data_IF_673612822864
#
_entry.id   IF_673612822864
#
_cell.length_a   1.000
_cell.length_b   1.000
_cell.length_c   1.000
_cell.angle_alpha   90.00
_cell.angle_beta   90.00
_cell.angle_gamma   90.00
#
_symmetry.space_group_name_H-M   'P 1'
#
loop_
_entity.id
_entity.type
_entity.pdbx_description
1 polymer ?
#
# COMPACT_ATOMS: atom_id res chain seq x y z
N UNK A 1 -16.00 33.05 6.76
CA UNK A 1 -17.55 31.93 7.20
C UNK A 1 -16.59 30.65 8.22
N UNK A 2 -17.18 30.23 9.12
CA UNK A 2 -17.35 28.94 9.22
C UNK A 2 -17.26 27.66 8.48
N UNK A 3 -16.64 27.04 8.59
CA UNK A 3 -17.24 25.53 8.07
C UNK A 3 -18.45 24.80 8.28
N UNK A 4 -18.80 24.87 6.84
CA UNK A 4 -20.40 24.09 6.31
C UNK A 4 -20.83 22.98 6.14
N UNK A 5 -21.04 21.85 6.43
CA UNK A 5 -21.30 21.25 5.53
C UNK A 5 -22.82 21.15 4.71
N UNK A 6 -22.51 21.27 3.16
CA UNK A 6 -24.16 21.57 2.77
C UNK A 6 -24.85 19.92 2.07
N UNK A 7 -23.88 19.23 2.49
CA UNK A 7 -23.75 17.59 2.46
C UNK A 7 -22.95 17.06 3.60
N UNK A 8 -23.67 16.02 4.30
CA UNK A 8 -23.16 15.88 5.55
C UNK A 8 -23.37 13.86 5.43
N UNK A 9 -22.13 13.32 5.33
CA UNK A 9 -22.62 11.61 5.76
C UNK A 9 -23.28 11.04 6.47
N UNK A 10 -24.24 10.40 6.28
CA UNK A 10 -25.00 9.54 7.46
C UNK A 10 -24.52 8.42 7.83
N UNK A 11 -23.41 7.78 7.11
CA UNK A 11 -22.51 6.37 7.95
C UNK A 11 -20.78 6.83 8.31
N UNK A 12 -20.67 6.16 9.18
CA UNK A 12 -19.36 5.80 9.05
C UNK A 12 -18.50 4.75 8.94
N UNK A 13 -17.50 4.69 8.18
CA UNK A 13 -17.06 3.15 7.26
C UNK A 13 -16.60 2.17 8.20
N UNK A 14 -17.14 2.60 9.79
CA UNK A 14 -16.16 1.35 10.76
C UNK A 14 -17.35 0.27 11.44
N UNK A 15 -18.23 -0.19 10.65
CA UNK A 15 -18.86 -1.16 11.22
C UNK A 15 -18.37 -2.88 10.46
N UNK A 16 -18.73 -3.83 11.07
CA UNK A 16 -18.67 -5.09 10.89
C UNK A 16 -17.05 -5.74 10.74
N UNK A 17 -16.31 -5.04 11.70
CA UNK A 17 -15.04 -6.19 12.02
C UNK A 17 -14.37 -7.05 12.35
N UNK A 18 -15.32 -7.45 13.74
CA UNK A 18 -15.45 -8.41 14.61
C UNK A 18 -15.86 -9.81 13.70
N UNK A 19 -17.15 -10.00 12.88
CA UNK A 19 -17.10 -11.46 12.52
C UNK A 19 -16.00 -10.90 11.37
N UNK A 20 -15.60 -10.28 10.32
CA UNK A 20 -14.60 -10.86 9.49
C UNK A 20 -13.22 -11.48 10.03
N UNK A 21 -12.94 -10.64 11.52
CA UNK A 21 -11.66 -11.25 12.20
C UNK A 21 -12.32 -12.45 12.35
N UNK A 22 -13.26 -13.22 13.25
CA UNK A 22 -13.25 -14.60 13.51
C UNK A 22 -12.96 -15.87 12.79
N UNK A 23 -13.50 -15.35 11.08
CA UNK A 23 -13.74 -16.16 10.24
C UNK A 23 -12.67 -16.07 9.80
N UNK A 24 -11.29 -14.70 9.55
CA UNK A 24 -10.36 -14.87 8.92
C UNK A 24 -9.19 -15.85 10.07
N UNK A 25 -9.46 -15.75 11.16
CA UNK A 25 -8.82 -16.23 12.04
C UNK A 25 -8.72 -17.64 12.22
N UNK A 26 -10.21 -18.08 12.05
CA UNK A 26 -10.08 -19.35 11.60
C UNK A 26 -9.30 -20.20 10.55
N UNK A 27 -9.46 -19.49 9.16
CA UNK A 27 -9.42 -19.75 7.88
C UNK A 27 -7.69 -20.18 8.16
N UNK A 28 -7.16 -18.96 8.91
CA UNK A 28 -5.59 -19.05 8.98
C UNK A 28 -4.82 -19.99 10.08
N UNK A 29 -5.50 -20.69 11.08
CA UNK A 29 -5.41 -21.31 11.76
C UNK A 29 -5.62 -22.89 10.57
N UNK A 30 -6.55 -22.77 10.47
CA UNK A 30 -6.85 -24.12 9.67
C UNK A 30 -6.08 -24.45 8.46
N UNK A 31 -5.37 -23.55 7.59
CA UNK A 31 -4.25 -23.57 6.85
C UNK A 31 -3.22 -23.78 7.16
N UNK A 32 -2.64 -22.61 8.48
CA UNK A 32 -1.23 -23.01 9.31
C UNK A 32 -1.13 -24.89 9.62
N UNK A 33 -2.27 -25.45 9.95
CA UNK A 33 -2.37 -26.70 10.36
C UNK A 33 -2.09 -27.74 9.37
N UNK A 34 -3.46 -27.72 8.42
CA UNK A 34 -4.03 -28.48 7.14
C UNK A 34 -2.86 -27.97 5.86
N UNK A 35 -2.03 -27.27 5.83
CA UNK A 35 -0.88 -26.98 4.71
C UNK A 35 -1.65 -27.16 3.59
N UNK A 36 -1.25 -27.29 2.15
CA UNK A 36 -1.63 -27.04 0.60
C UNK A 36 -3.00 -27.78 0.58
N UNK A 37 -2.91 -29.02 1.16
CA UNK A 37 -4.91 -29.84 1.05
C UNK A 37 -5.87 -28.63 1.27
N UNK A 38 -5.38 -27.25 2.49
CA UNK A 38 -6.20 -26.99 2.78
C UNK A 38 -6.65 -25.95 1.88
N UNK A 39 -5.47 -25.08 1.57
CA UNK A 39 -6.11 -24.36 0.67
C UNK A 39 -6.01 -24.72 -0.53
N UNK A 40 -6.67 -26.13 -1.04
CA UNK A 40 -6.95 -26.59 -2.20
C UNK A 40 -8.21 -26.83 -1.58
N UNK A 41 -8.69 -26.98 -0.60
CA UNK A 41 -9.99 -27.38 -0.48
C UNK A 41 -11.09 -26.05 0.09
N UNK A 42 -10.50 -24.68 0.47
CA UNK A 42 -11.09 -23.38 -0.10
C UNK A 42 -10.66 -22.86 -0.98
N UNK A 43 -10.21 -23.27 -2.04
CA UNK A 43 -9.95 -22.87 -3.47
C UNK A 43 -11.11 -23.34 -4.04
N UNK A 44 -11.39 -24.68 -3.49
CA UNK A 44 -12.52 -25.14 -4.57
C UNK A 44 -13.66 -24.86 -4.09
N UNK A 45 -13.60 -24.88 -2.40
CA UNK A 45 -15.01 -23.96 -1.69
C UNK A 45 -15.47 -22.63 -1.80
N UNK A 46 -14.28 -21.64 -1.76
CA UNK A 46 -14.93 -20.01 -2.38
C UNK A 46 -14.44 -20.17 -3.51
N UNK A 47 -14.06 -19.91 -4.57
CA UNK A 47 -13.36 -20.04 -5.51
C UNK A 47 -14.48 -21.11 -6.96
N UNK A 48 -14.80 -21.89 -6.43
CA UNK A 48 -15.06 -23.09 -7.21
C UNK A 48 -14.18 -23.14 -8.21
N UNK A 49 -12.89 -23.66 -7.84
CA UNK A 49 -11.46 -23.69 -8.51
C UNK A 49 -11.16 -25.36 -8.36
N UNK A 50 -10.98 -26.23 -9.34
CA UNK A 50 -10.35 -27.65 -8.46
C UNK A 50 -9.08 -27.76 -9.28
N UNK A 51 -8.50 -26.67 -10.59
CA UNK A 51 -7.19 -26.95 -10.90
C UNK A 51 -6.18 -26.74 -10.63
N UNK A 52 -5.09 -26.55 -10.87
CA UNK A 52 -3.73 -26.30 -10.74
C UNK A 52 -3.60 -25.06 -9.60
N UNK A 53 -3.21 -25.16 -8.17
CA UNK A 53 -2.98 -24.21 -7.56
C UNK A 53 -1.98 -23.02 -8.37
N UNK A 54 -0.20 -23.84 -8.38
CA UNK A 54 0.53 -23.82 -9.30
C UNK A 54 0.40 -23.06 -10.64
N UNK A 55 0.48 -21.98 -11.46
CA UNK A 55 0.21 -21.74 -12.80
C UNK A 55 1.56 -22.01 -13.56
N UNK A 56 0.70 -22.94 -14.10
CA UNK A 56 1.95 -23.76 -15.16
C UNK A 56 2.63 -22.62 -16.26
N UNK A 57 4.14 -22.94 -17.15
CA UNK A 57 4.10 -21.93 -18.60
C UNK A 57 3.44 -22.34 -19.46
N UNK A 58 2.69 -23.24 -19.72
CA UNK A 58 1.77 -23.42 -20.80
C UNK A 58 0.48 -22.61 -20.36
N UNK A 59 -0.05 -22.65 -19.32
CA UNK A 59 -1.52 -21.51 -18.94
C UNK A 59 -1.01 -20.20 -19.18
N UNK A 60 0.51 -19.80 -18.99
CA UNK A 60 1.06 -18.43 -19.02
C UNK A 60 0.81 -18.43 -20.83
N UNK A 61 1.24 -19.40 -21.33
CA UNK A 61 1.80 -19.35 -22.90
C UNK A 61 0.48 -18.90 -23.44
N UNK A 62 -0.91 -19.93 -23.15
CA UNK A 62 -2.28 -19.58 -23.76
C UNK A 62 -2.91 -18.14 -23.08
N UNK A 63 -2.30 -17.81 -22.14
CA UNK A 63 -3.19 -16.56 -21.62
C UNK A 63 -2.58 -15.59 -22.40
N UNK A 64 -1.60 -15.33 -22.74
CA UNK A 64 -0.68 -14.77 -23.61
C UNK A 64 -1.18 -14.92 -24.99
N UNK A 65 -1.55 -15.73 -25.47
CA UNK A 65 -2.53 -15.83 -26.98
C UNK A 65 -3.85 -15.29 -26.67
N UNK A 66 -4.37 -14.92 -25.90
CA UNK A 66 -5.52 -14.39 -26.09
C UNK A 66 -5.78 -12.89 -25.23
N UNK A 67 -4.75 -12.30 -24.95
CA UNK A 67 -4.47 -11.00 -25.09
C UNK A 67 -4.52 -10.58 -26.61
N UNK A 68 -5.30 -9.33 -26.91
CA UNK A 68 -5.14 -8.47 -27.75
C UNK A 68 -3.53 -7.77 -27.62
N UNK A 69 -3.17 -7.70 -29.20
CA UNK A 69 -1.56 -6.66 -28.87
C UNK A 69 -2.10 -4.84 -28.82
N UNK A 70 -3.15 -4.67 -28.83
CA UNK A 70 -3.07 -3.56 -28.35
C UNK A 70 -3.80 -3.60 -26.64
N UNK A 71 -4.17 -4.51 -26.22
CA UNK A 71 -4.15 -4.66 -25.06
C UNK A 71 -2.89 -4.80 -24.14
N UNK A 72 -1.90 -5.88 -25.04
CA UNK A 72 -0.81 -5.48 -24.39
C UNK A 72 0.17 -4.43 -24.65
N UNK A 73 -0.12 -3.61 -25.68
CA UNK A 73 0.72 -2.28 -25.67
C UNK A 73 -0.01 -1.37 -24.55
N UNK A 74 -1.51 -1.36 -24.22
CA UNK A 74 -1.90 -0.82 -22.69
C UNK A 74 -0.63 -1.01 -21.95
N UNK A 75 -0.87 -2.24 -21.79
CA UNK A 75 -0.45 -2.41 -20.48
C UNK A 75 1.30 -2.82 -20.49
N UNK A 76 2.07 -2.37 -21.54
CA UNK A 76 3.24 -2.21 -21.79
C UNK A 76 3.13 -1.00 -21.33
N UNK A 77 2.61 0.27 -22.31
CA UNK A 77 2.61 1.80 -21.71
C UNK A 77 2.31 2.03 -19.71
N UNK A 78 1.72 1.63 -19.71
CA UNK A 78 1.43 1.54 -17.83
C UNK A 78 2.71 1.08 -17.40
N UNK A 79 3.12 -0.01 -17.65
CA UNK A 79 4.30 -1.06 -17.01
C UNK A 79 5.55 -0.08 -17.23
N UNK A 80 5.85 1.02 -18.25
CA UNK A 80 7.07 1.57 -18.33
C UNK A 80 7.12 2.44 -17.53
N UNK A 81 5.97 3.26 -17.16
CA UNK A 81 5.83 4.76 -16.50
C UNK A 81 6.03 4.25 -14.90
N UNK A 82 5.22 3.38 -14.67
CA UNK A 82 5.15 2.77 -13.26
C UNK A 82 6.96 1.97 -13.05
N UNK A 83 7.16 1.23 -13.64
CA UNK A 83 8.74 1.11 -13.48
C UNK A 83 9.61 2.24 -13.34
N UNK A 84 10.03 3.02 -14.17
CA UNK A 84 10.38 4.48 -14.59
C UNK A 84 10.08 4.97 -12.85
N UNK A 85 8.91 5.19 -12.50
CA UNK A 85 9.14 5.90 -11.43
C UNK A 85 9.10 5.24 -10.04
N UNK A 86 9.20 3.73 -10.35
CA UNK A 86 9.86 2.95 -9.36
C UNK A 86 11.28 3.24 -8.89
N UNK A 87 12.03 3.47 -10.09
CA UNK A 87 12.94 3.46 -10.54
C UNK A 87 13.83 4.73 -9.83
N UNK A 88 12.95 6.06 -10.07
CA UNK A 88 13.35 6.64 -9.55
C UNK A 88 13.19 7.18 -7.84
N UNK A 89 12.13 6.20 -7.47
CA UNK A 89 12.22 6.20 -5.90
C UNK A 89 13.00 5.37 -5.58
N UNK A 90 13.85 4.36 -5.76
CA UNK A 90 14.96 3.14 -5.76
C UNK A 90 16.42 4.17 -5.90
N UNK A 91 16.15 5.17 -6.54
CA UNK A 91 17.52 6.34 -6.83
C UNK A 91 17.51 7.51 -5.84
N UNK A 92 16.63 7.76 -5.41
CA UNK A 92 16.33 8.58 -4.34
C UNK A 92 16.90 8.01 -3.26
N UNK A 93 17.10 6.61 -2.53
CA UNK A 93 17.69 6.23 -1.67
C UNK A 93 19.27 5.01 -1.41
N UNK A 94 19.62 6.01 -0.34
CA UNK A 94 20.85 5.88 -0.29
C UNK A 94 21.54 5.30 0.35
N UNK A 95 22.44 4.22 0.83
CA UNK A 95 23.48 4.06 1.69
C UNK A 95 24.88 5.39 1.92
N UNK A 96 24.87 5.18 3.44
CA UNK A 96 25.87 6.14 3.58
C UNK A 96 26.84 5.42 5.07
N UNK A 97 28.17 5.27 5.50
CA UNK A 97 28.57 5.61 6.30
C UNK A 97 29.75 6.70 6.79
N UNK A 98 29.32 7.11 7.97
CA UNK A 98 30.18 8.45 8.26
C UNK A 98 30.71 8.24 9.67
N UNK A 99 31.91 8.79 10.43
CA UNK A 99 32.66 8.87 11.11
C UNK A 99 31.95 9.76 12.10
N UNK A 100 31.50 9.25 13.32
CA UNK A 100 30.45 9.94 14.44
C UNK A 100 31.36 10.14 15.33
N UNK A 101 32.79 9.59 15.79
CA UNK A 101 33.71 10.51 16.57
C UNK A 101 34.96 10.03 16.12
N UNK A 102 35.95 10.33 16.29
CA UNK A 102 37.29 9.77 15.71
C UNK A 102 37.26 8.56 15.46
N UNK A 103 38.01 7.53 15.20
CA UNK A 103 37.74 6.28 14.26
C UNK A 103 36.90 5.44 14.78
N UNK A 104 35.22 6.30 15.10
CA UNK A 104 34.16 5.10 14.90
C UNK A 104 33.19 5.56 14.10
N UNK A 105 32.54 4.52 13.25
CA UNK A 105 32.16 4.66 12.08
C UNK A 105 30.60 4.25 12.24
N UNK A 106 29.58 4.48 11.92
CA UNK A 106 28.14 4.66 11.36
C UNK A 106 27.88 4.20 10.32
N UNK A 107 27.02 3.21 10.18
CA UNK A 107 26.37 3.01 8.51
C UNK A 107 25.07 2.72 8.57
N UNK A 108 24.10 3.00 7.38
CA UNK A 108 23.76 2.32 6.68
C UNK A 108 22.99 1.56 5.89
N UNK A 109 22.86 0.09 5.53
CA UNK A 109 22.63 -0.27 4.44
C UNK A 109 21.01 -0.77 3.97
N UNK A 110 20.96 -0.55 2.90
CA UNK A 110 19.25 -0.75 2.35
C UNK A 110 19.52 -2.23 1.31
N UNK A 111 18.80 -2.98 2.39
CA UNK A 111 18.66 -4.70 1.66
C UNK A 111 17.25 -5.36 1.51
N UNK A 112 17.20 -5.55 -0.11
CA UNK A 112 16.12 -5.77 -0.20
C UNK A 112 15.26 -7.10 0.37
N UNK A 113 13.76 -7.13 0.99
CA UNK A 113 13.93 -8.33 1.08
C UNK A 113 13.88 -9.90 0.38
N UNK A 114 13.87 -11.04 0.58
CA UNK A 114 13.79 -11.54 0.13
C UNK A 114 12.89 -12.69 -1.22
N UNK A 115 11.55 -12.55 -0.88
CA UNK A 115 10.52 -13.02 -1.12
C UNK A 115 8.99 -11.93 -0.20
N UNK A 116 8.63 -10.89 -1.78
CA UNK A 116 7.69 -10.84 -1.52
C UNK A 116 6.29 -11.38 -2.34
N UNK A 117 5.36 -11.16 -1.68
CA UNK A 117 3.65 -11.95 -2.03
C UNK A 117 2.74 -10.79 -2.56
N UNK A 118 2.14 -11.05 -3.53
CA UNK A 118 1.89 -9.81 -4.28
C UNK A 118 0.17 -10.71 -4.66
N UNK A 119 -0.80 -9.83 -3.90
CA UNK A 119 -2.36 -10.21 -4.26
C UNK A 119 -2.60 -9.51 -4.74
N UNK A 120 -3.28 -9.57 -6.00
CA UNK A 120 -3.97 -9.26 -7.01
C UNK A 120 -5.30 -9.47 -7.29
N UNK A 121 -6.37 -8.72 -7.06
CA UNK A 121 -7.50 -8.98 -6.90
C UNK A 121 -8.21 -9.32 -8.55
N UNK A 122 -8.85 -10.37 -8.43
CA UNK A 122 -9.42 -10.40 -10.16
C UNK A 122 -11.08 -11.15 -10.06
N UNK A 123 -11.38 -11.00 -9.18
CA UNK A 123 -13.05 -11.43 -8.70
C UNK A 123 -14.12 -10.87 -9.79
N UNK A 124 -14.32 -9.65 -9.30
CA UNK A 124 -15.46 -8.57 -10.35
C UNK A 124 -14.50 -7.99 -11.13
N UNK A 125 -13.82 -7.64 -11.46
CA UNK A 125 -12.86 -6.94 -12.66
C UNK A 125 -11.55 -7.66 -12.49
N UNK A 126 -10.57 -7.02 -13.72
CA UNK A 126 -9.57 -7.67 -14.07
C UNK A 126 -8.66 -6.28 -13.31
N UNK A 127 -8.20 -6.38 -12.41
CA UNK A 127 -7.17 -5.69 -11.88
C UNK A 127 -5.86 -5.77 -11.88
N UNK A 128 -5.85 -5.38 -13.77
CA UNK A 128 -4.38 -5.46 -14.35
C UNK A 128 -3.05 -4.64 -13.86
N UNK A 129 -3.96 -3.57 -13.21
CA UNK A 129 -2.97 -2.53 -12.81
C UNK A 129 -2.29 -2.86 -11.86
N UNK A 130 -3.16 -3.42 -10.37
CA UNK A 130 -2.31 -3.92 -9.72
C UNK A 130 -1.29 -4.85 -9.54
N UNK A 131 -1.47 -5.92 -10.92
CA UNK A 131 -0.49 -6.86 -10.89
C UNK A 131 0.93 -5.87 -11.65
N UNK A 132 0.50 -4.88 -12.12
CA UNK A 132 1.73 -4.01 -12.56
C UNK A 132 2.71 -3.42 -11.36
N UNK A 133 1.47 -2.88 -10.83
CA UNK A 133 2.09 -1.72 -9.36
C UNK A 133 2.49 -2.37 -8.20
N UNK A 134 2.76 -3.69 -7.84
CA UNK A 134 3.28 -4.61 -6.82
C UNK A 134 4.00 -5.11 -7.47
N UNK A 135 4.00 -6.30 -8.39
CA UNK A 135 5.39 -6.70 -9.15
C UNK A 135 6.59 -6.02 -9.64
N UNK A 136 6.21 -4.86 -10.13
CA UNK A 136 7.03 -3.78 -10.75
C UNK A 136 7.84 -3.45 -10.04
N UNK A 137 6.85 -2.63 -8.81
CA UNK A 137 7.94 -2.39 -7.84
C UNK A 137 8.60 -2.89 -6.96
N UNK A 138 8.17 -4.68 -6.80
CA UNK A 138 9.06 -5.45 -6.09
C UNK A 138 9.76 -5.71 -6.52
N UNK A 139 9.88 -5.93 -8.11
CA UNK A 139 11.22 -6.25 -8.82
C UNK A 139 11.97 -4.99 -8.81
N UNK A 140 11.67 -3.43 -9.35
CA UNK A 140 12.52 -2.79 -8.99
C UNK A 140 13.58 -2.44 -7.65
N UNK A 141 12.63 -2.98 -6.30
CA UNK A 141 13.07 -2.71 -5.33
C UNK A 141 14.72 -3.81 -5.31
N UNK A 142 14.78 -4.87 -6.21
CA UNK A 142 15.53 -6.06 -5.64
C UNK A 142 14.79 -7.23 -5.41
N UNK A 143 13.81 -7.20 -5.21
CA UNK A 143 13.55 -8.36 -4.78
C UNK A 143 13.72 -9.96 -5.44
N UNK A 144 14.15 -10.82 -5.05
CA UNK A 144 14.76 -12.05 -5.76
C UNK A 144 13.55 -12.98 -5.99
N UNK A 145 12.54 -12.98 -5.14
CA UNK A 145 11.38 -14.07 -5.03
C UNK A 145 10.07 -13.34 -5.19
N UNK A 146 9.89 -13.32 -6.10
CA UNK A 146 7.66 -12.72 -6.36
C UNK A 146 6.86 -13.77 -6.15
N UNK A 147 6.14 -13.79 -5.50
CA UNK A 147 5.23 -15.17 -5.43
C UNK A 147 3.87 -14.09 -5.37
N UNK A 148 2.85 -14.15 -6.83
CA UNK A 148 1.32 -13.75 -6.75
C UNK A 148 0.95 -14.53 -6.75
N UNK A 149 -0.54 -13.98 -6.34
CA UNK A 149 -1.84 -14.87 -6.38
C UNK A 149 -2.94 -14.01 -7.05
N UNK A 150 -3.63 -15.09 -7.27
CA UNK A 150 -5.42 -13.83 -7.88
C UNK A 150 -5.94 -14.79 -7.79
N UNK A 151 -7.43 -14.40 -7.45
CA UNK A 151 -8.45 -15.45 -7.73
C UNK A 151 -8.43 -16.25 -8.90
N UNK A 152 -8.87 -17.66 -9.12
CA UNK A 152 -8.87 -18.61 -10.50
C UNK A 152 -10.84 -18.07 -10.77
N UNK A 153 -11.10 -18.47 -11.99
CA UNK A 153 -12.69 -18.80 -11.90
C UNK A 153 -12.59 -20.60 -12.84
N UNK A 154 -13.85 -20.88 -12.39
CA UNK A 154 -13.83 -22.30 -12.63
C UNK A 154 -13.73 -22.68 -14.32
N UNK A 155 -13.22 -23.55 -14.22
CA UNK A 155 -12.76 -23.25 -15.65
C UNK A 155 -12.09 -22.44 -17.18
N UNK A 156 -11.91 -21.43 -16.54
CA UNK A 156 -10.95 -20.39 -16.91
C UNK A 156 -9.25 -20.33 -16.23
N UNK A 157 -9.81 -20.50 -15.07
CA UNK A 157 -8.40 -20.44 -14.12
C UNK A 157 -8.35 -19.02 -13.84
N UNK A 158 -6.60 -18.36 -13.52
CA UNK A 158 -7.14 -16.81 -13.66
C UNK A 158 -7.20 -16.08 -14.74
N UNK A 159 -7.92 -14.73 -14.79
CA UNK A 159 -8.01 -14.04 -15.63
C UNK A 159 -7.30 -13.76 -16.72
N UNK A 160 -6.99 -14.20 -17.82
CA UNK A 160 -5.85 -14.00 -19.30
C UNK A 160 -5.26 -12.94 -18.83
N UNK A 161 -5.19 -11.70 -18.84
CA UNK A 161 -4.94 -10.19 -18.94
C UNK A 161 -4.12 -9.97 -17.51
N UNK A 162 -4.69 -10.58 -16.58
CA UNK A 162 -3.96 -10.61 -14.89
C UNK A 162 -2.88 -11.77 -15.35
N UNK A 163 -2.93 -12.66 -15.80
CA UNK A 163 -1.61 -13.77 -15.68
C UNK A 163 -1.01 -13.50 -16.95
N UNK A 164 -0.92 -13.11 -17.75
CA UNK A 164 -0.24 -12.26 -19.12
C UNK A 164 0.61 -10.90 -18.32
N UNK A 165 -0.20 -10.37 -17.55
CA UNK A 165 0.90 -9.04 -16.64
C UNK A 165 1.61 -9.43 -15.38
N UNK A 166 1.16 -10.38 -14.39
CA UNK A 166 2.04 -11.38 -13.96
C UNK A 166 3.27 -11.47 -14.41
N UNK A 167 2.96 -12.32 -15.35
CA UNK A 167 4.30 -12.90 -16.03
C UNK A 167 5.50 -11.86 -16.76
N UNK A 168 4.58 -10.82 -17.12
CA UNK A 168 5.45 -10.02 -18.00
C UNK A 168 5.97 -8.62 -17.05
N UNK A 169 5.46 -8.72 -15.36
CA UNK A 169 6.00 -7.94 -14.71
C UNK A 169 7.13 -8.68 -14.27
N UNK A 170 7.24 -9.81 -14.18
CA UNK A 170 8.02 -10.99 -13.90
C UNK A 170 7.79 -11.38 -12.57
N UNK A 171 6.69 -12.16 -11.72
CA UNK A 171 6.23 -12.93 -10.82
C UNK A 171 7.33 -14.37 -11.44
N UNK A 172 7.43 -14.55 -10.08
CA UNK A 172 8.23 -16.39 -10.17
C UNK A 172 7.54 -17.54 -10.06
N UNK A 173 6.51 -17.14 -8.98
CA UNK A 173 5.57 -18.19 -9.66
C UNK A 173 4.20 -16.82 -9.41
N UNK A 174 3.17 -17.80 -9.60
CA UNK A 174 2.00 -17.42 -9.79
C UNK A 174 0.67 -18.39 -9.08
N UNK A 175 0.05 -18.08 -8.17
CA UNK A 175 -0.91 -18.66 -7.54
C UNK A 175 -2.38 -18.74 -8.12
N UNK A 176 -3.14 -19.71 -8.31
CA UNK A 176 -4.37 -19.51 -8.57
C UNK A 176 -5.39 -19.50 -7.23
N UNK A 177 -5.00 -18.93 -6.53
CA UNK A 177 -5.38 -18.75 -5.67
C UNK A 177 -6.44 -17.45 -4.61
N UNK A 178 -7.18 -17.33 -4.27
CA UNK A 178 -8.08 -16.08 -4.28
C UNK A 178 -8.05 -15.93 -2.37
N UNK A 179 -8.52 -14.79 -2.43
CA UNK A 179 -8.77 -14.36 -0.69
C UNK A 179 -7.81 -14.54 0.66
N UNK A 180 -8.13 -15.75 1.57
CA UNK A 180 -7.25 -15.25 2.63
C UNK A 180 -6.66 -16.94 2.39
N UNK A 181 -6.87 -17.96 1.62
CA UNK A 181 -6.34 -18.81 1.28
C UNK A 181 -4.88 -18.25 0.14
N UNK A 182 -5.28 -17.53 -0.67
CA UNK A 182 -4.03 -16.80 -1.61
C UNK A 182 -2.90 -16.50 -1.08
N UNK A 183 -3.90 -15.34 0.49
CA UNK A 183 -2.47 -14.87 1.56
C UNK A 183 -1.77 -15.48 1.94
N UNK A 184 -2.44 -16.48 2.79
CA UNK A 184 -2.24 -17.69 3.43
C UNK A 184 -1.06 -18.68 2.83
N UNK A 185 -1.49 -19.07 1.70
CA UNK A 185 -0.46 -20.17 0.76
C UNK A 185 1.50 -18.87 0.79
N UNK A 186 1.09 -17.65 0.66
CA UNK A 186 2.83 -16.85 0.10
C UNK A 186 2.96 -16.99 1.63
N UNK A 187 2.03 -16.41 2.52
CA UNK A 187 2.62 -15.96 4.17
C UNK A 187 3.41 -17.26 4.79
N UNK A 188 2.99 -18.55 4.49
CA UNK A 188 3.64 -19.79 5.40
C UNK A 188 4.31 -20.35 4.37
N UNK A 189 4.33 -20.08 2.57
CA UNK A 189 5.33 -20.15 1.78
C UNK A 189 5.15 -21.72 1.32
N UNK A 190 3.32 -21.72 1.26
CA UNK A 190 2.93 -23.63 0.44
C UNK A 190 3.14 -23.10 -0.74
N UNK A 191 3.14 -24.08 -1.83
CA UNK A 191 3.47 -24.46 -3.14
C UNK A 191 4.64 -24.14 -3.78
N UNK A 192 5.24 -23.43 -3.22
CA UNK A 192 7.03 -22.68 -3.17
C UNK A 192 7.85 -22.95 -2.26
N UNK A 193 7.81 -23.77 -1.36
CA UNK A 193 8.63 -23.53 -0.39
C UNK A 193 9.51 -22.26 0.36
N UNK A 194 9.05 -21.05 -0.27
CA UNK A 194 9.50 -19.58 0.25
C UNK A 194 8.35 -18.87 0.63
N UNK A 195 8.64 -18.71 2.09
CA UNK A 195 7.53 -17.90 3.02
C UNK A 195 7.83 -16.63 2.26
N UNK A 196 6.31 -15.23 2.14
CA UNK A 196 6.74 -13.77 2.05
C UNK A 196 7.18 -13.58 3.30
N UNK A 197 8.52 -12.50 3.04
CA UNK A 197 9.21 -11.93 3.88
C UNK A 197 7.78 -10.20 4.13
N UNK A 198 7.22 -10.37 3.16
CA UNK A 198 6.08 -9.19 2.83
C UNK A 198 4.94 -9.29 2.03
N UNK A 199 3.77 -9.28 2.74
CA UNK A 199 2.28 -9.16 1.92
C UNK A 199 1.91 -7.82 1.33
N UNK A 200 1.74 -7.81 -0.36
CA UNK A 200 1.33 -6.35 -0.78
C UNK A 200 0.29 -6.75 -1.64
N UNK A 201 -0.30 -5.43 -2.12
CA UNK A 201 -1.69 -5.48 -2.91
C UNK A 201 -2.51 -4.87 -2.05
N UNK A 202 -3.98 -4.72 -2.88
CA UNK A 202 -5.20 -4.63 -2.48
C UNK A 202 -6.10 -5.59 -2.37
N UNK A 203 -6.84 -5.51 -1.61
CA UNK A 203 -8.17 -6.40 -1.55
C UNK A 203 -9.44 -6.24 -0.87
N UNK A 204 -10.58 -7.44 -1.14
CA UNK A 204 -11.45 -7.33 0.04
C UNK A 204 -11.23 -7.33 1.26
N UNK A 205 -12.45 -6.83 2.44
CA UNK A 205 -11.75 -6.63 3.40
C UNK A 205 -11.54 -8.37 4.33
N UNK A 206 -11.87 -9.18 4.32
CA UNK A 206 -11.00 -10.76 4.53
C UNK A 206 -9.52 -11.07 3.86
N UNK A 207 -8.91 -10.21 2.56
CA UNK A 207 -7.47 -9.69 2.66
C UNK A 207 -7.22 -9.06 3.53
N UNK A 208 -7.86 -7.89 3.19
CA UNK A 208 -7.29 -6.74 3.93
C UNK A 208 -6.81 -7.41 5.77
N UNK A 209 -8.09 -8.32 6.57
CA UNK A 209 -7.86 -8.43 7.09
C UNK A 209 -6.88 -10.18 7.83
N UNK A 210 -6.76 -10.74 6.65
CA UNK A 210 -5.56 -11.48 6.92
C UNK A 210 -4.41 -10.86 6.82
N UNK A 211 -4.16 -10.02 6.13
CA UNK A 211 -3.10 -9.19 6.61
C UNK A 211 -2.84 -8.23 7.91
N UNK A 212 -3.27 -7.72 8.35
CA UNK A 212 -3.26 -7.20 9.68
C UNK A 212 -3.17 -8.13 10.44
N UNK A 213 -3.73 -9.74 10.72
CA UNK A 213 -3.65 -10.92 11.34
C UNK A 213 -2.50 -11.40 11.44
N UNK A 214 -1.42 -11.28 10.19
CA UNK A 214 -0.37 -11.58 10.05
C UNK A 214 1.07 -10.86 10.08
N UNK A 215 0.07 -9.37 10.05
CA UNK A 215 1.59 -8.37 10.78
C UNK A 215 2.14 -8.79 12.08
N UNK A 216 3.55 -8.91 11.79
CA UNK A 216 4.64 -9.38 12.84
C UNK A 216 5.18 -10.62 12.30
N UNK A 217 4.43 -11.15 11.85
CA UNK A 217 4.89 -12.92 11.55
C UNK A 217 5.45 -12.62 10.03
N UNK A 218 4.52 -11.45 9.13
CA UNK A 218 5.38 -10.97 7.59
C UNK A 218 4.97 -9.89 7.63
N UNK A 219 5.90 -9.16 6.85
CA UNK A 219 5.42 -7.67 6.64
C UNK A 219 3.85 -6.99 5.99
N UNK A 220 3.32 -6.19 5.96
CA UNK A 220 2.50 -5.45 4.92
C UNK A 220 2.99 -4.39 4.11
N UNK A 221 2.58 -4.16 3.18
CA UNK A 221 2.81 -3.04 3.17
C UNK A 221 2.15 -1.39 3.35
N UNK A 222 0.53 -1.72 3.68
CA UNK A 222 -0.09 -0.72 4.32
C UNK A 222 -1.89 -1.70 4.83
N UNK A 223 -1.96 -0.63 5.36
CA UNK A 223 -3.73 -0.87 5.59
C UNK A 223 -4.40 -0.27 4.54
N UNK A 224 -5.59 -1.40 3.74
CA UNK A 224 -6.58 -0.96 3.03
C UNK A 224 -7.72 -1.34 3.39
N UNK A 225 -8.60 -0.24 3.38
CA UNK A 225 -10.41 -0.60 3.30
C UNK A 225 -10.59 -0.37 1.94
N UNK A 226 -12.13 0.40 1.97
CA UNK A 226 -12.74 0.71 0.89
C UNK A 226 -12.23 1.92 0.44
N UNK A 227 -11.94 2.31 -0.88
CA UNK A 227 -11.56 3.51 -1.42
C UNK A 227 -11.86 4.78 -1.29
N UNK A 228 -11.21 5.23 -1.58
CA UNK A 228 -11.57 6.58 -0.77
C UNK A 228 -11.31 7.91 -1.59
N UNK A 229 -12.37 9.02 -1.90
CA UNK A 229 -11.36 10.19 -2.55
C UNK A 229 -11.38 11.75 -1.68
N UNK A 230 -10.70 12.80 -1.63
CA UNK A 230 -10.82 13.72 -1.64
C UNK A 230 -11.17 14.52 -2.44
N UNK A 231 -11.78 15.69 -3.18
CA UNK A 231 -11.25 16.72 -3.64
C UNK A 231 -11.30 18.62 -3.48
N UNK A 232 -10.32 18.80 -3.30
CA UNK A 232 -10.50 20.32 -3.17
C UNK A 232 -10.60 20.90 -4.58
N UNK A 233 -11.31 22.03 -4.20
CA UNK A 233 -12.32 22.55 -5.94
C UNK A 233 -12.41 24.35 -5.17
N UNK A 234 -11.93 25.08 -6.07
CA UNK A 234 -12.00 26.70 -6.22
C UNK A 234 -12.95 27.39 -7.05
N UNK A 235 -13.24 28.17 -7.44
CA UNK A 235 -14.44 28.63 -8.21
C UNK A 235 -14.03 28.53 -9.60
N UNK A 236 -13.21 28.49 -10.09
CA UNK A 236 -11.88 28.17 -11.16
C UNK A 236 -12.39 27.06 -11.81
N UNK A 237 -12.35 25.67 -10.93
CA UNK A 237 -12.71 24.05 -10.98
C UNK A 237 -13.95 24.13 -11.72
N UNK A 238 -13.57 23.10 -12.90
CA UNK A 238 -15.35 22.82 -13.51
C UNK A 238 -15.73 21.81 -12.78
N UNK A 239 -17.08 22.28 -12.94
CA UNK A 239 -17.92 21.30 -11.88
C UNK A 239 -18.19 20.22 -12.79
N UNK A 240 -18.71 19.65 -13.79
CA UNK A 240 -18.49 19.03 -14.83
C UNK A 240 -17.55 17.72 -14.09
N UNK A 241 -16.10 17.94 -14.37
CA UNK A 241 -15.05 16.98 -13.73
C UNK A 241 -15.14 17.08 -12.84
N UNK A 242 -14.92 17.62 -11.91
CA UNK A 242 -15.41 17.55 -10.16
C UNK A 242 -16.18 16.42 -10.10
N UNK A 243 -17.60 16.29 -10.58
CA UNK A 243 -18.42 15.72 -10.37
C UNK A 243 -17.98 14.02 -11.28
N UNK A 244 -17.28 14.03 -12.12
CA UNK A 244 -17.06 13.04 -12.77
C UNK A 244 -16.36 11.93 -11.84
N UNK A 245 -15.07 12.82 -11.61
CA UNK A 245 -14.00 12.22 -10.76
C UNK A 245 -14.80 11.73 -9.46
N UNK A 246 -15.88 12.21 -8.51
CA UNK A 246 -16.55 11.94 -7.57
C UNK A 246 -17.43 10.59 -7.76
N UNK A 247 -17.94 10.49 -8.80
CA UNK A 247 -18.74 9.39 -9.59
C UNK A 247 -18.07 7.78 -9.56
N UNK A 248 -16.34 8.65 -10.61
CA UNK A 248 -15.71 7.40 -10.76
C UNK A 248 -14.82 6.63 -9.50
N UNK A 249 -14.50 7.15 -8.42
CA UNK A 249 -14.71 6.86 -6.97
C UNK A 249 -15.84 6.12 -6.48
N UNK A 250 -16.77 6.26 -6.56
CA UNK A 250 -17.87 5.94 -5.43
C UNK A 250 -18.42 4.85 -6.31
N UNK A 251 -18.00 4.23 -8.00
CA UNK A 251 -18.78 2.82 -8.31
C UNK A 251 -17.88 1.73 -7.56
N UNK A 252 -16.55 1.96 -7.12
CA UNK A 252 -15.86 1.27 -6.86
C UNK A 252 -16.63 0.11 -6.03
N UNK A 253 -17.41 0.93 -4.66
CA UNK A 253 -18.27 -0.03 -3.72
C UNK A 253 -19.36 0.81 -2.94
N UNK A 254 -19.99 0.26 -2.33
CA UNK A 254 -21.09 0.80 -1.71
C UNK A 254 -20.62 1.71 -0.66
N UNK A 255 -19.69 1.57 -0.07
CA UNK A 255 -18.84 1.92 1.13
C UNK A 255 -17.49 2.93 1.08
N UNK A 256 -17.69 3.20 -0.54
CA UNK A 256 -16.51 4.04 -0.87
C UNK A 256 -17.02 6.12 -0.51
N UNK A 257 -16.30 6.26 0.19
CA UNK A 257 -16.70 7.76 0.22
C UNK A 257 -15.78 8.67 -1.03
N UNK A 258 -16.22 10.02 -1.11
CA UNK A 258 -16.49 10.78 -2.30
C UNK A 258 -16.93 12.15 -1.48
N UNK A 259 -15.59 12.93 -1.25
CA UNK A 259 -15.82 14.18 -0.77
C UNK A 259 -15.10 15.78 -1.80
N UNK A 260 -15.92 16.34 -1.21
CA UNK A 260 -15.72 18.15 -1.73
C UNK A 260 -15.36 19.09 -0.97
N UNK A 261 -14.08 19.20 -0.35
CA UNK A 261 -13.76 20.20 0.14
C UNK A 261 -13.43 21.50 -1.17
N UNK A 262 -14.62 22.50 -0.32
CA UNK A 262 -14.18 23.78 -1.43
C UNK A 262 -14.57 25.21 -0.73
N UNK A 263 -14.33 25.99 -1.90
CA UNK A 263 -14.49 27.64 -0.84
C UNK A 263 -15.47 28.35 -2.10
N UNK A 264 -16.16 27.48 -3.03
CA UNK A 264 -16.68 28.11 -3.83
C UNK A 264 -18.72 27.50 -3.53
N UNK A 265 -19.75 28.27 -2.80
CA UNK A 265 -20.83 27.78 -2.64
C UNK A 265 -21.62 27.40 -4.01
N UNK A 266 -21.18 28.31 -5.11
CA UNK A 266 -21.45 27.89 -6.59
C UNK A 266 -21.47 26.60 -7.26
N UNK A 267 -20.01 26.24 -7.28
CA UNK A 267 -19.53 25.27 -6.78
C UNK A 267 -20.12 23.90 -6.09
N UNK A 268 -19.86 23.85 -5.08
CA UNK A 268 -20.75 22.88 -4.30
C UNK A 268 -22.66 22.66 -4.59
N UNK A 269 -23.39 23.13 -5.05
CA UNK A 269 -24.47 23.34 -5.17
C UNK A 269 -24.58 23.17 -7.06
N UNK A 270 -24.16 23.09 -8.02
CA UNK A 270 -23.70 22.58 -9.62
C UNK A 270 -23.24 21.37 -8.94
N UNK A 271 -22.26 20.59 -8.20
CA UNK A 271 -21.69 19.40 -8.03
C UNK A 271 -22.67 18.90 -7.46
N UNK A 272 -23.71 18.74 -6.47
CA UNK A 272 -25.07 18.01 -5.65
C UNK A 272 -25.91 18.17 -6.64
N UNK A 273 -26.24 19.55 -7.41
CA UNK A 273 -27.45 18.78 -8.91
C UNK A 273 -27.19 18.09 -9.79
N UNK A 274 -25.73 18.00 -10.07
CA UNK A 274 -25.43 16.86 -11.38
C UNK A 274 -25.16 15.30 -10.89
N UNK A 275 -24.62 15.36 -9.42
CA UNK A 275 -24.41 13.87 -8.79
C UNK A 275 -25.05 12.98 -9.49
N UNK A 276 -26.84 13.02 -8.69
CA UNK A 276 -27.84 11.76 -9.21
C UNK A 276 -27.75 11.46 -10.81
N UNK A 277 -27.82 13.02 -11.83
CA UNK A 277 -28.12 12.40 -13.27
C UNK A 277 -26.71 11.18 -13.93
N UNK A 278 -25.12 11.67 -13.49
CA UNK A 278 -24.28 11.00 -13.44
C UNK A 278 -24.24 9.29 -13.12
N UNK A 279 -24.73 8.97 -11.42
CA UNK A 279 -24.54 8.00 -11.28
C UNK A 279 -25.78 7.15 -11.82
N UNK A 280 -27.58 7.75 -12.62
CA UNK A 280 -28.21 6.99 -12.93
C UNK A 280 -28.03 6.71 -14.10
N UNK A 281 -26.85 7.57 -15.44
CA UNK A 281 -26.33 7.01 -16.21
C UNK A 281 -25.12 5.62 -16.00
N UNK A 282 -24.53 5.51 -15.29
CA UNK A 282 -23.93 4.35 -14.69
C UNK A 282 -24.59 2.73 -15.28
N UNK A 283 -23.88 1.91 -15.11
CA UNK A 283 -24.42 0.55 -15.32
C UNK A 283 -24.99 0.40 -14.66
N UNK A 284 -26.03 -0.66 -14.25
CA UNK A 284 -26.62 -1.07 -12.99
C UNK A 284 -26.02 -1.57 -12.15
N UNK A 285 -24.66 -1.99 -11.97
CA UNK A 285 -24.67 -2.58 -10.92
C UNK A 285 -23.63 -1.56 -10.38
N UNK A 286 -22.60 -0.87 -10.83
CA UNK A 286 -21.70 0.43 -10.47
C UNK A 286 -22.70 1.35 -9.98
N UNK A 287 -24.23 1.68 -11.12
CA UNK A 287 -25.47 3.13 -10.24
C UNK A 287 -25.70 2.54 -8.67
N UNK A 288 -25.87 1.19 -8.81
CA UNK A 288 -26.32 1.15 -7.42
C UNK A 288 -25.38 0.81 -6.19
N UNK A 289 -24.03 1.35 -6.69
CA UNK A 289 -22.85 1.13 -5.93
C UNK A 289 -22.55 2.53 -5.32
N UNK A 290 -22.28 3.54 -6.50
CA UNK A 290 -22.33 4.75 -6.78
C UNK A 290 -23.74 5.18 -5.76
N UNK A 291 -24.61 5.15 -6.01
CA UNK A 291 -26.20 6.08 -5.37
C UNK A 291 -25.69 5.47 -3.59
N UNK A 292 -25.77 4.22 -3.66
CA UNK A 292 -25.27 3.98 -2.03
C UNK A 292 -24.22 4.72 -1.60
N UNK A 293 -22.96 4.75 -2.32
CA UNK A 293 -21.83 5.41 -1.20
C UNK A 293 -22.21 6.54 -1.46
N UNK A 294 -22.45 7.62 -2.59
CA UNK A 294 -22.88 9.00 -2.26
C UNK A 294 -23.72 9.47 -1.41
N UNK A 295 -25.02 8.68 -1.43
CA UNK A 295 -26.09 9.02 -0.03
C UNK A 295 -25.38 8.34 1.22
N UNK A 296 -24.32 7.45 1.53
CA UNK A 296 -24.56 7.23 2.83
C UNK A 296 -23.30 7.65 3.28
N UNK A 297 -21.76 8.30 2.81
CA UNK A 297 -20.60 8.96 2.96
C UNK A 297 -20.24 9.67 2.24
N UNK A 298 -21.17 10.19 1.09
CA UNK A 298 -20.99 11.53 0.35
C UNK A 298 -20.97 12.75 1.11
N UNK A 299 -19.85 13.79 1.22
CA UNK A 299 -19.75 15.13 1.93
C UNK A 299 -19.55 15.99 0.57
N UNK A 300 -19.84 17.01 1.02
CA UNK A 300 -19.41 18.35 0.71
C UNK A 300 -19.26 19.43 1.79
N UNK A 301 -18.33 19.77 2.00
CA UNK A 301 -17.91 20.79 2.86
C UNK A 301 -17.54 22.28 2.09
N UNK A 302 -18.15 23.15 2.99
CA UNK A 302 -18.30 24.75 2.33
C UNK A 302 -16.70 25.14 3.05
N UNK A 303 -15.96 25.77 2.70
CA UNK A 303 -15.06 26.23 3.99
C UNK A 303 -14.94 27.37 3.58
N UNK A 304 -14.03 28.53 4.47
CA UNK A 304 -14.30 30.21 4.46
C UNK A 304 -12.97 30.47 4.08
N UNK A 305 -11.75 29.35 4.42
CA UNK A 305 -10.57 29.63 3.56
C UNK A 305 -9.97 28.67 3.02
N UNK A 306 -8.57 29.14 1.88
CA UNK A 306 -8.14 27.77 1.53
C UNK A 306 -7.38 27.07 2.49
N UNK A 307 -6.61 27.60 3.67
CA UNK A 307 -5.99 27.40 4.92
C UNK A 307 -7.05 26.62 5.35
N UNK A 308 -8.39 26.83 5.85
CA UNK A 308 -9.49 25.82 6.27
C UNK A 308 -9.59 24.56 5.15
N UNK A 309 -9.72 25.17 3.92
CA UNK A 309 -9.54 23.42 3.53
C UNK A 309 -8.71 22.46 3.72
N UNK A 310 -7.43 23.06 3.52
CA UNK A 310 -6.14 22.53 3.53
C UNK A 310 -6.13 21.46 4.94
N UNK A 311 -6.64 22.31 6.11
CA UNK A 311 -6.75 21.76 7.56
C UNK A 311 -7.65 20.97 7.34
N UNK A 312 -9.00 20.57 6.73
CA UNK A 312 -10.05 19.72 6.48
C UNK A 312 -9.56 18.65 6.28
N UNK A 313 -8.61 18.75 4.83
CA UNK A 313 -8.65 17.69 3.98
C UNK A 313 -7.28 16.88 4.59
N UNK A 314 -6.38 17.91 5.53
CA UNK A 314 -5.25 17.12 6.46
C UNK A 314 -5.61 16.04 7.28
N UNK A 315 -7.06 16.66 7.72
CA UNK A 315 -8.13 15.64 9.11
C UNK A 315 -8.64 14.55 8.25
N UNK A 316 -9.30 14.56 7.02
CA UNK A 316 -9.56 13.41 5.96
C UNK A 316 -8.23 12.50 6.17
N UNK A 317 -7.04 12.84 5.90
CA UNK A 317 -5.92 12.15 5.68
C UNK A 317 -6.28 10.84 4.43
N UNK A 318 -7.18 11.70 3.28
CA UNK A 318 -7.88 10.69 2.16
C UNK A 318 -6.83 9.99 1.54
N UNK A 319 -7.22 8.56 0.92
CA UNK A 319 -6.64 7.98 0.11
C UNK A 319 -5.67 8.68 -1.17
N UNK A 320 -6.82 9.18 -1.65
CA UNK A 320 -6.71 9.75 -3.01
C UNK A 320 -7.43 11.38 -2.74
N UNK A 321 -6.25 12.68 -2.94
CA UNK A 321 -6.26 13.76 -2.75
C UNK A 321 -6.40 14.71 -4.08
N UNK A 322 -7.11 15.25 -4.82
CA UNK A 322 -7.51 15.70 -5.97
C UNK A 322 -7.43 17.10 -5.65
N UNK A 323 -6.36 18.15 -6.30
CA UNK A 323 -6.35 19.50 -6.14
C UNK A 323 -6.77 20.36 -7.26
N UNK A 324 -8.19 20.40 -7.49
CA UNK A 324 -8.12 21.53 -8.65
C UNK A 324 -8.91 22.57 -8.55
N UNK A 325 -7.61 23.45 -7.92
CA UNK A 325 -7.91 24.86 -7.72
C UNK A 325 -6.33 26.11 -7.71
N UNK A 326 -6.11 26.87 -7.96
CA UNK A 326 -5.45 28.18 -8.45
C UNK A 326 -4.03 27.62 -7.27
N UNK A 327 -3.08 28.05 -7.50
CA UNK A 327 -1.58 28.14 -7.12
C UNK A 327 -1.47 26.09 -6.71
N UNK A 328 -1.17 25.82 -7.71
CA UNK A 328 -1.07 23.81 -7.06
C UNK A 328 0.58 23.92 -6.31
N UNK A 329 1.17 25.06 -6.57
CA UNK A 329 2.29 24.55 -5.38
C UNK A 329 2.39 25.11 -4.35
N UNK A 330 1.73 26.14 -4.25
CA UNK A 330 1.03 26.18 -2.62
C UNK A 330 0.53 25.05 -1.81
N UNK A 331 -0.84 24.55 -2.76
CA UNK A 331 -1.60 23.18 -2.20
C UNK A 331 -0.17 22.20 -1.71
N UNK A 332 0.67 21.93 -2.97
CA UNK A 332 1.76 21.17 -2.58
C UNK A 332 2.72 21.02 -1.50
N UNK A 333 3.29 22.54 -1.41
CA UNK A 333 3.47 22.98 -0.37
C UNK A 333 3.04 22.23 1.19
N UNK A 334 1.63 23.10 1.41
CA UNK A 334 1.23 23.07 2.26
C UNK A 334 0.01 21.42 2.68
N UNK A 335 -0.07 20.88 1.80
CA UNK A 335 -0.95 19.53 2.05
C UNK A 335 0.18 18.64 2.92
N UNK A 336 -0.49 17.58 3.80
CA UNK A 336 0.65 16.42 4.63
C UNK A 336 -0.03 14.97 4.44
N UNK A 337 -1.24 14.87 4.49
CA UNK A 337 -1.78 13.92 4.84
C UNK A 337 -2.98 13.48 3.64
N UNK A 338 -2.27 12.46 2.95
CA UNK A 338 -2.71 12.13 1.56
C UNK A 338 -1.63 10.61 1.16
N UNK A 339 -2.51 9.70 0.69
CA UNK A 339 -1.90 8.85 0.10
C UNK A 339 -1.55 9.00 -1.17
N UNK A 340 -2.02 9.37 -2.26
CA UNK A 340 -1.70 10.41 -3.33
C UNK A 340 -2.00 11.78 -3.78
N UNK A 341 -1.31 12.71 -4.64
CA UNK A 341 -2.07 13.92 -4.59
C UNK A 341 -2.56 14.22 -6.40
N UNK A 342 -2.81 14.29 -6.79
CA UNK A 342 -3.42 14.94 -8.14
C UNK A 342 -3.61 16.19 -8.16
N UNK A 343 -3.03 17.02 -9.12
CA UNK A 343 -2.47 18.71 -9.24
C UNK A 343 -2.69 19.04 -10.24
N UNK A 344 -4.48 19.99 -10.76
CA UNK A 344 -5.02 20.06 -11.88
C UNK A 344 -6.16 19.63 -12.10
N UNK A 345 -6.82 19.90 -12.95
CA UNK A 345 -7.38 19.18 -13.82
C UNK A 345 -7.09 18.46 -14.64
N UNK A 346 -6.42 18.37 -14.90
CA UNK A 346 -5.68 17.90 -16.11
C UNK A 346 -4.95 16.21 -16.08
N UNK A 347 -5.09 16.09 -14.57
CA UNK A 347 -4.82 14.59 -13.68
C UNK A 347 -6.07 14.43 -12.88
N UNK A 348 -6.22 12.98 -12.78
CA UNK A 348 -6.96 12.61 -12.01
C UNK A 348 -6.75 11.18 -11.24
N UNK A 349 -7.52 10.44 -10.43
CA UNK A 349 -7.49 9.37 -9.99
C UNK A 349 -7.52 7.97 -11.00
N UNK A 350 -8.70 8.04 -11.83
CA UNK A 350 -8.24 6.84 -12.65
C UNK A 350 -6.91 7.05 -13.73
N UNK A 351 -6.63 8.27 -14.10
CA UNK A 351 -5.36 8.34 -14.61
C UNK A 351 -3.60 7.65 -13.84
N UNK A 352 -3.63 7.76 -12.57
CA UNK A 352 -2.93 7.33 -11.62
C UNK A 352 -3.24 5.95 -10.98
N UNK A 353 -4.62 4.98 -11.32
CA UNK A 353 -5.01 4.61 -10.89
C UNK A 353 -4.70 3.03 -12.44
N UNK A 354 -4.03 3.81 -13.08
CA UNK A 354 -3.92 2.80 -14.47
C UNK A 354 -2.29 2.41 -15.11
N UNK A 355 -2.07 4.27 -15.93
CA UNK A 355 -1.06 4.18 -16.45
C UNK A 355 -0.16 5.65 -16.35
N UNK A 356 -0.26 6.38 -15.24
CA UNK A 356 0.46 8.03 -15.33
C UNK A 356 2.16 7.17 -14.05
N UNK A 357 1.89 6.44 -13.83
CA UNK A 357 3.11 5.52 -13.00
C UNK A 357 3.40 5.59 -11.62
N UNK A 358 2.45 6.85 -11.01
CA UNK A 358 2.07 6.58 -9.44
C UNK A 358 1.62 5.35 -9.28
N UNK A 359 1.90 5.05 -7.61
CA UNK A 359 1.12 3.62 -7.34
C UNK A 359 -0.35 3.49 -6.73
N UNK A 360 -1.50 3.28 -7.40
CA UNK A 360 -2.68 3.26 -6.30
C UNK A 360 -2.66 2.35 -5.33
N UNK A 361 -1.88 1.03 -4.63
CA UNK A 361 -2.05 0.88 -3.17
C UNK A 361 -1.57 1.66 -2.44
N UNK A 362 -2.77 2.30 -2.24
CA UNK A 362 -2.60 3.40 -0.76
C UNK A 362 -3.46 3.01 0.31
N UNK A 363 -3.36 3.80 1.19
CA UNK A 363 -3.44 4.08 2.54
C UNK A 363 -5.16 4.20 2.56
N UNK A 364 -6.18 3.81 3.14
CA UNK A 364 -7.32 4.03 3.38
C UNK A 364 -7.81 4.71 4.89
N UNK A 365 -8.49 5.12 5.16
CA UNK A 365 -9.22 5.03 6.59
C UNK A 365 -8.32 6.16 7.89
N UNK A 366 -8.40 7.17 6.48
CA UNK A 366 -7.11 7.74 7.44
C UNK A 366 -5.52 7.61 8.18
N UNK A 367 -4.99 6.86 7.42
CA UNK A 367 -3.77 5.78 8.16
C UNK A 367 -2.74 6.69 7.04
N UNK A 368 -3.34 7.51 6.21
CA UNK A 368 -2.17 8.52 5.15
C UNK A 368 -1.89 9.66 6.33
N UNK A 369 -1.91 9.37 7.19
CA UNK A 369 -1.28 10.34 8.59
C UNK A 369 -0.03 10.23 8.98
N UNK A 370 0.63 8.50 8.59
CA UNK A 370 1.76 7.92 8.87
C UNK A 370 2.85 6.99 8.03
N UNK A 371 1.46 6.49 7.01
CA UNK A 371 2.07 6.15 6.09
C UNK A 371 1.63 6.55 4.58
N UNK A 372 2.20 6.44 3.63
CA UNK A 372 2.45 6.63 1.86
C UNK A 372 2.15 5.31 1.57
N UNK A 373 1.58 5.10 0.18
CA UNK A 373 1.37 4.02 -0.59
C UNK A 373 2.48 3.23 -1.20
N UNK A 374 2.15 1.81 -1.76
CA UNK A 374 3.69 1.35 -2.05
C UNK A 374 4.30 1.82 -2.80
N UNK A 375 5.30 1.42 -1.86
CA UNK A 375 6.95 2.01 -2.83
C UNK A 375 7.73 1.04 -2.90
N UNK A 376 9.23 1.39 -3.44
CA UNK A 376 10.29 0.62 -3.58
C UNK A 376 10.96 0.38 -2.01
N UNK A 377 10.43 1.28 -1.48
CA UNK A 377 10.71 1.57 0.36
C UNK A 377 10.28 0.65 0.95
N UNK A 378 8.88 0.19 0.63
CA UNK A 378 8.70 -0.76 1.29
C UNK A 378 9.13 -2.12 1.15
N UNK A 379 9.42 -2.98 0.08
CA UNK A 379 10.35 -4.09 0.11
C UNK A 379 12.04 -3.83 0.43
N UNK A 380 12.01 -2.40 1.13
CA UNK A 380 13.57 -2.61 1.14
C UNK A 380 13.84 -2.09 2.69
N UNK A 381 14.90 -3.15 3.21
CA UNK A 381 15.38 -3.14 5.24
C UNK A 381 16.23 -2.13 4.71
N UNK A 382 15.79 -0.85 5.63
CA UNK A 382 17.07 0.00 6.37
C UNK A 382 17.67 -0.64 7.38
N UNK A 383 18.70 -1.14 7.75
CA UNK A 383 19.53 -1.63 8.68
C UNK A 383 20.97 -0.96 8.68
N UNK A 384 21.34 -0.99 10.35
CA UNK A 384 22.23 -0.50 10.18
C UNK A 384 23.82 -0.72 10.79
N UNK A 385 24.77 -0.67 11.12
CA UNK A 385 26.10 -1.25 11.15
C UNK A 385 27.14 -0.26 11.99
N UNK A 386 27.42 -0.81 12.77
CA UNK A 386 28.88 0.08 13.35
C UNK A 386 30.44 -0.35 13.87
N UNK A 387 31.02 0.37 13.23
CA UNK A 387 32.45 -0.27 13.38
C UNK A 387 33.62 0.81 13.95
N UNK A 388 34.51 0.26 14.69
CA UNK A 388 35.28 1.27 15.67
C UNK A 388 36.99 0.41 15.98
N UNK A 389 37.50 1.44 16.37
CA UNK A 389 39.07 1.46 16.20
C UNK A 389 38.82 0.62 17.80
N UNK A 390 40.37 0.15 18.26
CA UNK A 390 40.63 0.57 19.94
C UNK A 390 40.55 1.38 20.37
N UNK A 391 41.39 2.06 19.99
CA UNK A 391 41.43 3.53 20.43
C UNK A 391 39.83 4.39 20.45
N UNK A 392 39.22 4.29 19.53
CA UNK A 392 37.83 4.94 19.64
C UNK A 392 37.19 4.11 21.02
N UNK A 393 37.54 2.91 21.44
CA UNK A 393 36.99 1.98 22.24
C UNK A 393 37.07 2.79 23.56
N UNK A 394 38.20 2.79 23.67
CA UNK A 394 38.36 3.56 24.92
C UNK A 394 37.57 4.52 26.18
N UNK A 395 37.12 5.10 25.17
CA UNK A 395 35.61 6.10 25.76
C UNK A 395 34.39 5.69 25.72
N UNK A 396 33.80 4.87 24.60
CA UNK A 396 32.62 4.56 24.82
C UNK A 396 32.79 3.00 25.68
N UNK A 397 33.68 2.59 25.53
CA UNK A 397 33.49 0.99 26.95
C UNK A 397 33.32 1.70 28.10
N UNK A 398 33.98 2.81 28.68
CA UNK A 398 33.79 3.63 29.82
C UNK A 398 33.04 3.94 29.90
N UNK A 399 32.74 4.83 29.08
CA UNK A 399 30.84 5.89 29.33
C UNK A 399 29.75 4.29 29.32
N UNK A 400 29.74 3.49 28.25
CA UNK A 400 28.87 2.27 27.91
C UNK A 400 28.40 1.59 29.93
N UNK A 401 29.86 1.35 29.96
CA UNK A 401 29.76 1.15 31.34
C UNK A 401 29.25 1.47 32.57
N UNK A 402 29.52 3.04 32.29
CA UNK A 402 28.76 3.87 33.38
C UNK A 402 26.87 3.63 33.19
N UNK A 403 27.17 3.63 32.25
CA UNK A 403 25.20 3.80 31.90
C UNK A 403 24.67 2.68 32.08
N UNK A 404 25.15 1.85 31.41
CA UNK A 404 25.01 -0.25 32.09
C UNK A 404 24.51 0.08 33.60
N UNK A 405 25.64 0.49 34.32
CA UNK A 405 25.46 0.06 35.57
C UNK A 405 24.35 1.16 36.34
N UNK A 406 23.97 2.26 35.69
CA UNK A 406 22.93 3.54 35.92
C UNK A 406 21.87 2.64 35.93
N UNK A 407 21.32 2.10 34.77
CA UNK A 407 20.19 1.32 34.26
C UNK A 407 20.24 -0.28 34.55
N UNK A 408 21.43 -0.45 35.77
CA UNK A 408 20.84 -1.79 36.53
C UNK A 408 21.59 -3.19 35.61
N UNK A 409 22.22 -2.81 34.54
CA UNK A 409 22.50 -4.14 33.47
C UNK A 409 23.90 -4.07 33.43
N UNK A 410 24.49 -4.79 35.13
CA UNK A 410 25.71 -5.14 35.14
C UNK A 410 26.38 -6.32 33.55
N UNK A 411 25.87 -6.85 33.32
CA UNK A 411 26.01 -7.42 31.99
C UNK A 411 26.92 -7.09 31.09
N UNK A 412 26.31 -6.09 30.61
CA UNK A 412 25.91 -5.11 29.91
C UNK A 412 27.28 -3.68 30.45
N UNK A 413 27.40 -3.70 31.21
CA UNK A 413 28.79 -3.21 31.68
C UNK A 413 30.19 -3.68 31.79
N UNK A 414 30.19 -5.01 31.74
CA UNK A 414 31.40 -6.03 32.09
C UNK A 414 31.28 -5.74 30.60
N UNK A 415 30.91 -5.98 29.43
CA UNK A 415 30.89 -5.57 28.03
C UNK A 415 31.91 -5.15 27.46
N UNK A 416 32.44 -3.83 28.16
CA UNK A 416 32.99 -2.28 28.33
C UNK A 416 34.03 -2.22 29.09
N UNK A 417 33.82 -3.01 30.48
CA UNK A 417 35.63 -3.08 31.37
C UNK A 417 36.34 -4.68 30.85
N UNK A 418 35.52 -5.52 30.33
CA UNK A 418 36.40 -6.40 29.12
C UNK A 418 37.33 -5.65 28.28
N UNK A 419 36.45 -4.91 27.18
CA UNK A 419 37.66 -4.25 26.62
C UNK A 419 38.84 -3.21 27.05
N UNK A 420 38.15 -2.88 28.10
CA UNK A 420 39.12 -1.39 28.37
C UNK A 420 40.50 -2.44 28.79
N UNK A 421 40.13 -3.61 29.90
CA UNK A 421 41.07 -4.31 30.29
C UNK A 421 42.11 -5.02 29.49
N UNK A 422 41.29 -5.40 28.03
CA UNK A 422 42.04 -6.15 27.37
C UNK A 422 42.97 -4.86 26.50
N UNK A 423 42.62 -4.16 25.80
CA UNK A 423 43.04 -3.11 25.02
C UNK A 423 43.99 -2.33 25.86
N UNK A 424 43.84 -1.72 27.51
CA UNK A 424 44.39 -0.79 27.48
C UNK A 424 44.77 -1.10 29.21
N UNK A 425 45.59 -2.27 29.22
CA UNK A 425 45.78 -3.26 30.65
C UNK A 425 46.73 -2.24 31.52
N UNK A 426 46.82 -0.84 31.49
CA UNK A 426 47.99 -0.38 32.05
C UNK A 426 47.51 0.75 32.25
N UNK A 427 45.86 1.43 32.06
CA UNK A 427 45.45 1.79 32.83
C UNK A 427 44.50 2.03 33.65
N UNK A 428 43.47 3.32 33.94
CA UNK A 428 42.39 2.73 35.05
C UNK A 428 41.14 3.34 34.64
N UNK A 429 40.08 2.79 34.49
CA UNK A 429 38.95 4.13 34.06
C UNK A 429 37.47 3.85 35.01
N UNK A 430 37.24 4.96 35.01
CA UNK A 430 35.81 5.13 35.66
C UNK A 430 34.98 4.47 34.87
N UNK A 431 34.62 3.50 35.56
CA UNK A 431 33.37 2.50 34.74
C UNK A 431 32.23 2.53 35.64
N UNK A 432 31.79 3.35 37.12
CA UNK A 432 31.20 3.69 37.61
C UNK A 432 30.75 4.61 37.95
N UNK A 433 29.59 5.26 38.41
CA UNK A 433 28.83 6.86 39.03
C UNK A 433 29.23 6.98 39.73
#
# INVERSE_FOLDING_TARGET
MALEFIKKATKNPQTGEEDTRNIVTEMLNAIESGGEDKVREYTENLDNYTGNIVVTPEEIAVASEKVSEQLKDDIRFSYERVRLFAEKQRESMTEFESEIAPELFCGQRLIPVETAGCYVPGGRYAHIASAIMSVTTARVAGVKNIVACSPPKQGEGINYAILYTLDMCGADTILAAGGVQGVAAMAFGLFTGNQADILVGPGNRFVAEAKRILYGRVGIDLFAGPTEIAIIADKKADHDIVSVDLVGQAEHGPDSPAWLITTSRKLAEQVISKMPGLIANLPKVQSKAAEAAWRDYGEIALCGSREEAAQLSDNYAAEHLEVQAEDQDWWLKRLRNYGSLFLGEETTVAFGDKCSGTNHILPTKGTARYTGGLSVGKFIKTVTYQRMSQEANREVAAVTARISRLEGMEAHARTGDERLRKYFPSETFQTTC
#
